data_IF_553964155521
#
_entry.id   IF_553964155521
#
_cell.length_a   1.000
_cell.length_b   1.000
_cell.length_c   1.000
_cell.angle_alpha   90.00
_cell.angle_beta   90.00
_cell.angle_gamma   90.00
#
_symmetry.space_group_name_H-M   'P 1'
#
loop_
_entity.id
_entity.type
_entity.pdbx_description
1 polymer ?
#
# COMPACT_ATOMS: atom_id res chain seq x y z
N UNK A 1 11.14 -11.41 25.51
CA UNK A 1 9.64 -11.20 25.00
C UNK A 1 9.64 -12.41 24.16
N UNK A 2 8.37 -13.06 24.43
CA UNK A 2 7.83 -14.06 23.13
C UNK A 2 7.11 -13.25 22.22
N UNK A 3 7.77 -12.69 21.28
CA UNK A 3 7.46 -12.09 20.21
C UNK A 3 7.03 -13.43 18.51
N UNK A 4 6.19 -13.61 18.02
CA UNK A 4 5.56 -14.20 17.06
C UNK A 4 5.40 -13.41 15.73
N UNK A 5 5.16 -12.39 16.00
CA UNK A 5 4.88 -11.64 14.34
C UNK A 5 5.11 -10.29 14.94
N UNK A 6 5.75 -9.80 13.49
CA UNK A 6 6.03 -8.52 13.15
C UNK A 6 4.82 -8.08 12.27
N UNK A 7 4.12 -6.57 12.45
CA UNK A 7 3.54 -6.02 11.59
C UNK A 7 4.71 -5.01 10.86
N UNK A 8 4.82 -5.15 9.15
CA UNK A 8 5.62 -3.76 8.85
C UNK A 8 5.14 -2.92 7.64
N UNK A 9 4.89 -1.99 7.91
CA UNK A 9 4.00 -0.80 7.21
C UNK A 9 5.61 -0.18 6.08
N UNK A 10 5.11 -0.37 4.70
CA UNK A 10 5.80 -0.10 3.78
C UNK A 10 5.63 1.10 2.66
N UNK A 11 4.28 1.59 2.70
CA UNK A 11 4.19 2.98 1.79
C UNK A 11 5.02 2.88 0.40
N UNK A 12 5.77 4.02 0.20
CA UNK A 12 6.57 4.12 -0.98
C UNK A 12 8.28 3.34 -1.00
N UNK A 13 8.32 2.45 0.27
CA UNK A 13 9.56 1.98 0.69
C UNK A 13 9.65 0.85 -0.04
N UNK A 14 8.42 0.38 -0.68
CA UNK A 14 8.53 -1.47 -1.09
C UNK A 14 9.47 -1.31 -2.75
N UNK A 15 10.43 -1.92 -3.04
CA UNK A 15 11.09 -2.02 -4.30
C UNK A 15 9.99 -2.78 -5.20
N UNK A 16 8.72 -1.85 -5.70
CA UNK A 16 7.79 -2.06 -6.44
C UNK A 16 8.53 -2.00 -8.08
N UNK A 17 7.94 -2.79 -8.92
CA UNK A 17 8.40 -2.77 -10.62
C UNK A 17 7.33 -2.67 -11.59
N UNK A 18 7.45 -2.54 -13.01
CA UNK A 18 6.90 -2.72 -14.28
C UNK A 18 5.75 -0.88 -13.80
N UNK A 19 4.68 -1.11 -13.75
CA UNK A 19 4.04 0.22 -13.43
C UNK A 19 4.59 0.97 -12.50
N UNK A 20 4.25 0.66 -11.65
CA UNK A 20 4.61 0.92 -10.18
C UNK A 20 6.07 1.33 -9.88
N UNK A 21 7.05 1.14 -11.08
CA UNK A 21 8.06 1.50 -10.56
C UNK A 21 8.48 2.76 -10.15
N UNK A 22 8.04 4.11 -10.88
CA UNK A 22 7.94 5.58 -10.24
C UNK A 22 7.70 5.61 -9.03
N UNK A 23 6.69 4.72 -8.50
CA UNK A 23 6.32 5.18 -7.25
C UNK A 23 7.40 5.03 -5.76
N UNK A 24 8.76 4.46 -6.08
CA UNK A 24 9.85 4.02 -5.06
C UNK A 24 10.51 5.38 -4.43
N UNK A 25 10.47 5.61 -3.24
CA UNK A 25 11.54 6.25 -2.86
C UNK A 25 12.99 6.11 -3.05
N UNK A 26 13.57 6.94 -2.90
CA UNK A 26 15.24 6.61 -3.30
C UNK A 26 16.02 6.21 -2.02
N UNK A 27 15.11 6.48 -0.59
CA UNK A 27 16.11 5.48 0.34
C UNK A 27 15.14 4.11 0.53
N UNK A 28 14.45 4.07 0.16
CA UNK A 28 13.67 2.46 -0.12
C UNK A 28 14.53 1.39 -0.05
N UNK A 29 13.97 0.52 -0.05
CA UNK A 29 14.36 -1.21 0.15
C UNK A 29 14.51 -2.07 -1.01
N UNK A 30 15.89 -1.95 -1.11
CA UNK A 30 15.96 -2.89 -1.83
C UNK A 30 15.06 -4.38 -2.35
N UNK A 31 15.30 -5.29 -3.39
CA UNK A 31 14.71 -6.74 -3.11
C UNK A 31 15.86 -7.45 -2.56
N UNK A 32 17.27 -7.41 -2.23
CA UNK A 32 17.87 -7.76 -1.19
C UNK A 32 17.52 -7.44 -0.16
N UNK A 33 17.17 -6.67 0.41
CA UNK A 33 17.08 -5.84 2.47
C UNK A 33 15.67 -6.70 2.28
N UNK A 34 14.51 -6.72 1.06
CA UNK A 34 12.94 -7.64 1.92
C UNK A 34 13.69 -9.08 2.01
N UNK A 35 14.70 -9.62 1.27
CA UNK A 35 14.83 -10.99 1.22
C UNK A 35 15.98 -11.21 2.93
N UNK A 36 16.84 -10.18 2.94
CA UNK A 36 17.21 -10.23 4.60
C UNK A 36 16.25 -10.19 5.33
N UNK A 37 15.24 -9.70 5.48
CA UNK A 37 14.61 -9.43 6.31
C UNK A 37 13.39 -10.55 6.89
N UNK A 38 13.09 -11.61 5.63
CA UNK A 38 12.19 -12.35 5.68
C UNK A 38 12.88 -13.18 6.04
N UNK A 39 14.47 -13.76 5.65
CA UNK A 39 15.23 -14.29 6.51
C UNK A 39 15.14 -14.19 7.82
N UNK A 40 15.76 -13.37 8.14
CA UNK A 40 16.00 -13.03 9.83
C UNK A 40 14.93 -13.33 10.68
N UNK A 41 13.61 -12.92 9.85
CA UNK A 41 12.11 -13.21 10.92
C UNK A 41 11.82 -14.78 10.30
N UNK A 42 12.35 -15.73 9.46
CA UNK A 42 12.39 -16.78 9.49
C UNK A 42 13.16 -17.31 10.93
N UNK A 43 14.37 -17.44 10.86
CA UNK A 43 15.37 -17.66 12.04
C UNK A 43 15.11 -17.60 13.03
N UNK A 44 14.22 -16.38 13.51
CA UNK A 44 13.70 -16.30 14.84
C UNK A 44 12.63 -16.59 14.65
N UNK A 45 11.96 -17.59 14.32
CA UNK A 45 10.73 -17.76 14.01
C UNK A 45 9.38 -17.11 14.26
N UNK A 46 9.65 -15.44 13.49
CA UNK A 46 8.81 -14.48 13.42
C UNK A 46 7.83 -14.34 12.42
N UNK A 47 6.39 -14.58 12.26
CA UNK A 47 5.97 -13.96 11.18
C UNK A 47 5.77 -12.61 10.68
N UNK A 48 6.14 -12.42 9.55
CA UNK A 48 6.06 -10.58 8.94
C UNK A 48 4.74 -10.49 8.62
N UNK A 49 4.07 -9.54 8.86
CA UNK A 49 2.32 -9.01 8.24
C UNK A 49 3.17 -7.84 7.29
N UNK A 50 3.01 -8.32 5.95
CA UNK A 50 3.03 -6.79 5.36
C UNK A 50 2.35 -5.93 5.71
N UNK A 51 2.10 -4.57 5.89
CA UNK A 51 1.12 -3.60 6.08
C UNK A 51 0.79 -2.82 4.40
N UNK A 52 0.36 -2.72 3.59
CA UNK A 52 0.32 -1.34 2.58
C UNK A 52 -1.26 -0.84 2.44
N UNK A 53 -1.39 0.16 2.28
CA UNK A 53 -2.53 1.13 2.33
C UNK A 53 -3.20 0.58 1.19
N UNK A 54 -4.61 0.71 1.25
CA UNK A 54 -4.95 0.39 0.12
C UNK A 54 -6.81 1.31 -0.10
N UNK A 55 -6.85 1.89 0.90
CA UNK A 55 -8.10 3.20 0.83
C UNK A 55 -7.26 4.73 1.38
N UNK A 56 -6.73 5.14 2.44
CA UNK A 56 -6.49 6.25 2.96
C UNK A 56 -4.64 6.24 3.03
N UNK A 57 -4.18 6.81 3.72
CA UNK A 57 -2.54 7.56 3.88
C UNK A 57 -1.97 6.62 2.30
N UNK A 58 -2.60 7.06 1.14
CA UNK A 58 -1.81 7.12 0.21
C UNK A 58 -1.27 8.44 -0.62
N UNK A 59 -1.11 9.04 0.16
CA UNK A 59 -0.23 10.62 -0.32
C UNK A 59 1.42 10.19 -1.44
N UNK A 60 2.02 8.79 -1.37
CA UNK A 60 2.87 8.83 -1.60
C UNK A 60 2.65 7.89 -3.15
N UNK A 61 1.36 7.57 -3.24
CA UNK A 61 1.34 7.10 -4.66
C UNK A 61 0.29 8.77 -5.28
N UNK A 62 -0.60 9.12 -5.13
CA UNK A 62 -1.30 9.82 -5.35
C UNK A 62 -1.14 11.49 -5.57
N UNK A 63 0.33 11.59 -4.76
CA UNK A 63 0.85 13.12 -5.45
C UNK A 63 1.60 12.71 -6.53
N UNK A 64 2.10 11.80 -7.37
CA UNK A 64 2.32 11.20 -8.95
C UNK A 64 1.26 11.98 -9.90
N UNK A 65 1.40 12.64 -11.01
CA UNK A 65 0.81 12.37 -11.33
C UNK A 65 0.10 11.64 -12.76
N UNK A 66 0.91 10.41 -12.64
CA UNK A 66 0.41 9.58 -13.22
C UNK A 66 -0.41 8.91 -12.25
N UNK A 67 -0.67 9.16 -11.49
CA UNK A 67 -2.14 8.41 -10.71
C UNK A 67 -3.16 9.29 -10.10
N UNK A 68 -3.21 10.58 -10.51
CA UNK A 68 -3.69 11.46 -10.02
C UNK A 68 -5.36 11.07 -9.94
N UNK A 69 -5.59 10.38 -11.29
CA UNK A 69 -7.29 10.21 -11.51
C UNK A 69 -7.18 9.52 -10.84
N UNK A 70 -6.73 8.93 -9.80
CA UNK A 70 -7.30 7.62 -8.95
C UNK A 70 -7.40 8.50 -7.82
N UNK A 71 -7.73 9.87 -7.41
CA UNK A 71 -8.26 10.48 -6.14
C UNK A 71 -9.60 10.57 -6.16
N UNK A 72 -10.22 10.75 -4.92
CA UNK A 72 -11.14 9.98 -4.62
C UNK A 72 -11.72 11.77 -4.48
N UNK A 73 -10.82 12.74 -4.33
CA UNK A 73 -11.25 14.32 -4.24
C UNK A 73 -9.76 15.01 -4.90
N UNK A 74 -10.25 15.51 -6.09
CA UNK A 74 -9.34 15.95 -6.98
C UNK A 74 -8.19 16.97 -6.50
N UNK A 75 -8.57 17.53 -5.39
CA UNK A 75 -7.02 18.33 -4.80
C UNK A 75 -6.33 17.78 -3.87
N UNK A 76 -7.08 16.78 -3.35
CA UNK A 76 -6.46 16.02 -1.90
C UNK A 76 -6.05 14.54 -2.57
N UNK A 77 -4.74 14.75 -2.01
CA UNK A 77 -3.86 13.29 -2.71
C UNK A 77 -3.80 11.86 -2.04
N UNK A 78 -5.04 11.67 -0.93
CA UNK A 78 -4.77 10.86 0.42
C UNK A 78 -5.55 9.90 0.17
N UNK A 79 -6.63 9.74 -0.22
CA UNK A 79 -7.55 8.77 -0.38
C UNK A 79 -7.95 8.18 -1.90
N UNK A 80 -8.20 6.91 -2.00
CA UNK A 80 -7.98 6.38 -3.44
C UNK A 80 -9.18 6.36 -3.65
N UNK A 81 -10.13 6.56 -4.60
CA UNK A 81 -11.18 6.63 -5.49
C UNK A 81 -12.00 4.78 -5.97
N UNK A 82 -13.27 4.79 -4.78
CA UNK A 82 -13.29 3.01 -4.67
C UNK A 82 -14.60 3.33 -6.09
N UNK A 83 -14.76 3.89 -6.70
CA UNK A 83 -15.73 4.50 -7.39
C UNK A 83 -15.24 4.29 -8.92
N UNK A 84 -13.91 3.76 -9.66
CA UNK A 84 -13.21 3.51 -10.48
C UNK A 84 -12.81 1.97 -10.23
N UNK A 85 -12.87 1.44 -11.69
CA UNK A 85 -12.51 -0.12 -11.90
C UNK A 85 -11.09 0.02 -12.17
N UNK A 86 -10.14 0.96 -12.63
CA UNK A 86 -8.83 0.78 -12.32
C UNK A 86 -8.31 1.07 -11.22
N UNK A 87 -8.99 1.63 -10.35
CA UNK A 87 -8.34 1.61 -8.56
C UNK A 87 -8.60 -0.05 -7.76
N UNK A 88 -9.23 -0.73 -8.80
CA UNK A 88 -8.91 -2.27 -8.38
C UNK A 88 -7.40 -3.26 -9.04
N UNK A 89 -7.61 -3.07 -10.27
CA UNK A 89 -5.94 -3.09 -11.09
C UNK A 89 -5.16 -2.64 -10.10
N UNK A 90 -4.88 -1.08 -10.09
CA UNK A 90 -3.94 -1.01 -9.39
C UNK A 90 -3.67 -1.38 -8.00
N UNK A 91 -4.33 -1.17 -7.07
CA UNK A 91 -4.46 -2.23 -5.67
C UNK A 91 -4.40 -3.67 -5.94
N UNK A 92 -4.74 -4.54 -6.88
CA UNK A 92 -4.21 -5.54 -6.94
C UNK A 92 -3.08 -5.76 -7.80
N UNK A 93 -2.27 -5.07 -8.38
CA UNK A 93 -0.81 -4.64 -8.74
C UNK A 93 -0.06 -5.04 -7.55
N UNK A 94 0.01 -3.95 -6.32
CA UNK A 94 0.65 -3.47 -5.53
C UNK A 94 0.32 -4.23 -4.53
N UNK A 95 -1.08 -4.98 -4.25
CA UNK A 95 -1.04 -6.60 -3.48
C UNK A 95 -0.12 -7.13 -3.88
N UNK A 96 -0.23 -7.87 -4.87
CA UNK A 96 0.45 -8.81 -5.71
C UNK A 96 2.14 -8.90 -5.46
N UNK A 97 2.21 -8.16 -5.45
CA UNK A 97 3.71 -7.63 -5.59
C UNK A 97 4.56 -7.64 -4.02
N UNK A 98 3.46 -7.29 -3.07
CA UNK A 98 3.93 -6.97 -2.07
C UNK A 98 3.33 -8.39 -1.30
N UNK A 99 2.88 -9.10 -1.85
CA UNK A 99 2.54 -10.75 -1.26
C UNK A 99 4.05 -11.82 -1.86
N UNK A 100 4.28 -11.23 -3.21
CA UNK A 100 5.63 -11.60 -3.64
C UNK A 100 6.37 -11.90 -3.18
N UNK A 101 6.36 -10.76 -2.20
CA UNK A 101 8.05 -10.33 -1.73
C UNK A 101 7.97 -11.13 -0.45
N UNK A 102 6.42 -11.47 0.15
CA UNK A 102 6.64 -12.17 1.79
C UNK A 102 5.96 -13.63 1.29
N UNK A 103 6.70 -14.33 0.82
CA UNK A 103 6.14 -15.73 0.58
C UNK A 103 5.74 -16.73 1.89
N UNK A 104 6.25 -16.19 3.00
CA UNK A 104 6.60 -17.09 4.40
C UNK A 104 5.09 -16.23 5.01
N UNK A 105 4.38 -15.48 4.74
CA UNK A 105 3.17 -15.04 5.07
C UNK A 105 1.77 -15.53 5.02
N UNK A 106 1.22 -15.66 5.84
CA UNK A 106 -0.09 -16.08 5.67
C UNK A 106 -0.88 -15.04 5.95
N UNK A 107 -0.91 -13.58 5.92
CA UNK A 107 -1.61 -12.32 6.08
C UNK A 107 -1.38 -11.33 5.62
N UNK A 108 -2.18 -10.68 5.40
CA UNK A 108 -1.81 -9.26 5.32
C UNK A 108 -2.40 -8.15 5.50
N UNK A 109 -1.79 -6.97 5.93
CA UNK A 109 -2.91 -5.50 6.50
C UNK A 109 -2.91 -4.39 4.99
N UNK A 110 -4.22 -4.49 4.95
CA UNK A 110 -4.73 -3.82 4.08
C UNK A 110 -4.60 -2.44 4.37
N UNK A 111 -4.26 -1.78 5.56
CA UNK A 111 -4.83 -0.43 5.77
C UNK A 111 -6.06 -0.10 6.29
N UNK A 112 -6.32 0.97 5.63
CA UNK A 112 -7.75 1.48 5.43
C UNK A 112 -8.11 2.26 7.19
N UNK A 113 -7.10 2.69 7.47
CA UNK A 113 -7.16 3.58 8.65
C UNK A 113 -7.52 5.33 8.04
N UNK A 114 -7.69 6.28 9.17
CA UNK A 114 -8.34 7.41 9.04
C UNK A 114 -8.42 8.28 7.39
N UNK A 115 -9.71 7.25 7.01
CA UNK A 115 -10.32 8.09 6.24
C UNK A 115 -11.82 8.72 6.44
N UNK A 116 -11.33 9.96 6.70
CA UNK A 116 -12.08 11.02 7.42
C UNK A 116 -12.30 12.24 6.08
N UNK A 117 -12.83 11.91 4.98
CA UNK A 117 -12.64 12.93 4.56
C UNK A 117 -14.37 13.79 4.50
N UNK A 118 -14.37 14.96 5.27
CA UNK A 118 -15.70 15.66 5.43
C UNK A 118 -16.04 16.25 3.81
N UNK A 119 -17.53 15.99 3.47
CA UNK A 119 -18.04 16.84 2.36
C UNK A 119 -17.67 16.10 1.07
N UNK A 120 -17.06 15.07 1.10
CA UNK A 120 -16.66 14.36 -0.63
C UNK A 120 -18.23 13.90 -1.15
N UNK A 121 -17.68 14.56 -2.50
CA UNK A 121 -18.99 14.28 -3.32
C UNK A 121 -17.81 13.22 -4.72
N UNK A 122 -18.18 11.74 -3.97
CA UNK A 122 -18.06 10.98 -5.38
C UNK A 122 -18.73 11.50 -6.68
N UNK A 123 -18.61 11.12 -7.59
CA UNK A 123 -19.12 11.10 -8.76
C UNK A 123 -19.83 9.80 -8.85
N UNK A 124 -19.11 8.99 -8.40
CA UNK A 124 -19.86 7.87 -7.99
C UNK A 124 -21.62 7.86 -7.62
N UNK A 125 -21.24 7.74 -6.18
CA UNK A 125 -22.29 7.31 -4.72
C UNK A 125 -22.80 8.78 -4.35
N UNK A 126 -22.81 10.26 -5.07
CA UNK A 126 -22.76 11.11 -4.08
C UNK A 126 -22.44 11.67 -3.21
N UNK A 127 -23.21 11.98 -2.33
CA UNK A 127 -22.96 12.71 -0.58
C UNK A 127 -22.28 11.76 0.32
N UNK A 128 -21.23 11.41 0.39
CA UNK A 128 -21.22 10.40 1.83
C UNK A 128 -20.98 11.40 2.93
N UNK A 129 -21.60 11.37 3.87
CA UNK A 129 -22.02 11.82 4.81
C UNK A 129 -21.38 11.51 6.10
#
# INVERSE_FOLDING_TARGET
MDVKGVLIEYEDILPLEGNLADIGHQAGYTKSDIKLIEKAAKENEIEIIPLIQTFGHLEWILKLEKFKSYRDHPNLPVVISPCLNDTYILLQDLLQQTLDMHPNSNKIHIGCDEVMLKNVHCNCCGIIT
#
